data_IF_567862022294
#
_entry.id   IF_567862022294
#
_cell.length_a   1.000
_cell.length_b   1.000
_cell.length_c   1.000
_cell.angle_alpha   90.00
_cell.angle_beta   90.00
_cell.angle_gamma   90.00
#
_symmetry.space_group_name_H-M   'P 1'
#
loop_
_entity.id
_entity.type
_entity.pdbx_description
1 polymer ?
#
# COMPACT_ATOMS: atom_id res chain seq x y z
N UNK A 1 3.44 -0.77 -14.64
CA UNK A 1 4.40 -0.39 -13.80
C UNK A 1 5.44 -1.58 -14.05
N UNK A 2 6.49 -1.28 -13.56
CA UNK A 2 7.51 -2.94 -13.53
C UNK A 2 7.15 -3.95 -12.90
N UNK A 3 6.35 -3.62 -11.66
CA UNK A 3 5.61 -4.48 -10.99
C UNK A 3 4.62 -5.10 -10.92
N UNK A 4 3.80 -4.69 -12.06
CA UNK A 4 2.78 -5.70 -12.97
C UNK A 4 2.71 -5.89 -13.63
N UNK A 5 4.03 -5.94 -14.37
CA UNK A 5 4.43 -7.04 -15.33
C UNK A 5 5.42 -8.25 -14.88
N UNK A 6 6.11 -7.92 -14.26
CA UNK A 6 7.14 -8.87 -12.97
C UNK A 6 7.33 -8.55 -11.59
N UNK A 7 5.88 -8.87 -11.29
CA UNK A 7 5.86 -9.58 -10.03
C UNK A 7 6.64 -10.70 -9.16
N UNK A 8 7.34 -10.10 -7.82
CA UNK A 8 8.14 -10.96 -7.31
C UNK A 8 9.60 -10.70 -7.54
N UNK A 9 9.74 -9.99 -8.67
CA UNK A 9 11.13 -9.50 -9.37
C UNK A 9 12.21 -8.81 -8.25
N UNK A 10 12.65 -9.41 -7.88
CA UNK A 10 14.07 -8.93 -6.27
C UNK A 10 14.42 -7.21 -6.14
N UNK A 11 14.46 -7.00 -7.49
CA UNK A 11 14.78 -5.25 -7.42
C UNK A 11 13.37 -4.49 -7.14
N UNK A 12 12.15 -5.20 -7.09
CA UNK A 12 11.04 -4.55 -6.56
C UNK A 12 10.51 -5.00 -5.67
N UNK A 13 10.74 -5.70 -4.64
CA UNK A 13 10.83 -6.34 -4.09
C UNK A 13 11.12 -6.41 -2.18
N UNK A 14 10.67 -6.07 -1.31
CA UNK A 14 9.32 -5.46 -1.60
C UNK A 14 9.28 -4.04 -1.98
N UNK A 15 8.04 -3.93 -2.91
CA UNK A 15 7.66 -1.95 -2.90
C UNK A 15 7.42 -1.31 -1.80
N UNK A 16 8.46 -0.36 -1.32
CA UNK A 16 7.65 0.42 -0.21
C UNK A 16 7.37 1.76 -0.80
N UNK A 17 5.90 1.91 -0.60
CA UNK A 17 5.49 3.74 -0.67
C UNK A 17 5.35 4.19 0.43
N UNK A 18 5.81 5.39 0.19
CA UNK A 18 5.98 6.03 1.53
C UNK A 18 5.50 7.87 1.39
N UNK A 19 4.43 8.35 2.36
CA UNK A 19 4.92 9.62 2.14
C UNK A 19 3.95 10.37 2.96
N UNK A 20 3.16 11.29 2.90
CA UNK A 20 2.34 12.44 4.22
C UNK A 20 0.91 11.89 3.71
N UNK A 21 0.26 11.66 4.66
CA UNK A 21 -1.14 11.55 4.52
C UNK A 21 -1.63 11.76 3.24
N UNK A 22 -2.72 11.28 2.91
CA UNK A 22 -3.93 11.61 1.69
C UNK A 22 -2.82 12.33 0.05
N UNK A 23 -1.68 11.52 0.17
CA UNK A 23 -1.01 11.78 -1.26
C UNK A 23 -1.31 10.74 -2.20
N UNK A 24 -2.18 9.72 -1.71
CA UNK A 24 -3.00 8.51 -2.78
C UNK A 24 -2.22 7.07 -2.40
N UNK A 25 -1.40 7.08 -1.47
CA UNK A 25 -0.43 5.73 -1.42
C UNK A 25 -1.53 4.61 -1.67
N UNK A 26 -2.42 4.29 -0.73
CA UNK A 26 -3.42 3.72 -0.67
C UNK A 26 -4.08 2.99 -1.77
N UNK A 27 -4.58 4.01 -2.76
CA UNK A 27 -4.83 4.40 -3.83
C UNK A 27 -4.03 3.68 -5.36
N UNK A 28 -2.44 4.05 -4.98
CA UNK A 28 -1.30 3.41 -5.95
C UNK A 28 -1.05 2.11 -5.56
N UNK A 29 -0.81 1.35 -4.40
CA UNK A 29 -1.13 0.27 -3.68
C UNK A 29 -1.91 -0.54 -4.62
N UNK A 30 -3.52 -0.14 -4.16
CA UNK A 30 -4.48 -0.87 -5.03
C UNK A 30 -4.67 -0.72 -6.39
N UNK A 31 -4.28 0.12 -6.99
CA UNK A 31 -3.91 0.26 -8.79
C UNK A 31 -3.13 -0.34 -8.81
N UNK A 32 -1.73 -0.99 -8.04
CA UNK A 32 -0.56 -2.21 -8.95
C UNK A 32 -1.00 -3.51 -8.68
N UNK A 33 -1.71 -3.86 -7.37
CA UNK A 33 -2.97 -4.98 -7.33
C UNK A 33 -3.44 -5.20 -8.80
N UNK A 34 -4.52 -4.37 -8.41
CA UNK A 34 -5.47 -3.96 -10.12
C UNK A 34 -4.51 -5.24 -11.42
N UNK A 35 -3.55 -3.87 -11.45
CA UNK A 35 -2.87 -4.11 -12.80
C UNK A 35 -2.32 -5.24 -12.55
N UNK A 36 -1.89 -5.94 -11.52
CA UNK A 36 -1.21 -7.73 -11.76
C UNK A 36 -2.11 -8.53 -11.64
N UNK A 37 -3.62 -8.12 -11.37
CA UNK A 37 -4.66 -9.31 -11.04
C UNK A 37 -5.45 -9.36 -12.88
N UNK A 38 -5.34 -8.14 -13.33
CA UNK A 38 -5.59 -8.14 -14.80
C UNK A 38 -4.44 -8.90 -15.82
N UNK A 39 -3.31 -8.77 -15.66
CA UNK A 39 -2.17 -9.34 -16.36
C UNK A 39 -1.76 -10.69 -15.63
N UNK A 40 -2.38 -11.09 -14.83
CA UNK A 40 -2.16 -12.52 -14.19
C UNK A 40 -3.33 -13.10 -13.43
N UNK A 41 -4.36 -13.37 -14.19
CA UNK A 41 -5.69 -13.68 -13.93
C UNK A 41 -5.36 -14.76 -12.61
N UNK A 42 -4.35 -15.62 -12.97
CA UNK A 42 -4.04 -17.08 -11.69
C UNK A 42 -3.74 -16.47 -10.73
N UNK A 43 -2.70 -15.26 -10.63
CA UNK A 43 -1.63 -14.97 -9.06
C UNK A 43 -3.01 -14.42 -7.99
N UNK A 44 -3.40 -14.77 -6.68
CA UNK A 44 -3.75 -14.72 -5.75
C UNK A 44 -3.13 -12.92 -5.34
N UNK A 45 -3.70 -12.04 -5.36
CA UNK A 45 -3.60 -10.66 -4.72
C UNK A 45 -4.45 -10.40 -3.76
N UNK A 46 -3.86 -10.23 -2.49
CA UNK A 46 -4.39 -9.59 -1.51
C UNK A 46 -4.49 -8.64 -0.88
N UNK A 47 -5.23 -7.75 -0.41
CA UNK A 47 -5.47 -6.19 0.05
C UNK A 47 -5.25 -6.46 1.49
N UNK A 48 -4.98 -5.52 2.65
CA UNK A 48 -5.23 -5.82 3.86
C UNK A 48 -4.47 -4.55 4.34
N UNK A 49 -5.32 -3.67 5.33
CA UNK A 49 -4.57 -3.09 5.34
C UNK A 49 -3.72 -3.42 7.32
N UNK A 50 -2.93 -3.22 7.69
CA UNK A 50 -1.97 -3.23 8.99
C UNK A 50 -3.25 -3.51 10.32
N UNK A 51 -3.82 -2.43 10.21
CA UNK A 51 -4.90 -2.77 11.90
C UNK A 51 -6.00 -4.16 11.45
N UNK A 52 -6.49 -4.15 10.60
CA UNK A 52 -7.13 -5.28 10.09
C UNK A 52 -6.35 -6.67 10.14
N UNK A 53 -4.78 -6.60 9.55
CA UNK A 53 -4.07 -7.72 9.67
C UNK A 53 -4.11 -7.79 11.46
N UNK A 54 -3.95 -6.98 12.15
CA UNK A 54 -3.74 -7.34 13.81
C UNK A 54 -4.95 -7.72 14.15
N UNK A 55 -5.82 -7.04 13.83
CA UNK A 55 -7.63 -7.51 14.46
C UNK A 55 -7.38 -9.03 13.89
N UNK A 56 -7.32 -9.62 12.93
CA UNK A 56 -7.35 -10.89 12.62
C UNK A 56 -6.61 -11.99 13.20
N UNK A 57 -5.07 -11.62 13.19
CA UNK A 57 -3.93 -12.43 14.31
C UNK A 57 -4.97 -12.12 15.64
N UNK A 58 -5.35 -11.32 15.95
CA UNK A 58 -5.47 -11.22 17.74
C UNK A 58 -6.57 -12.33 17.65
N UNK A 59 -7.98 -12.21 17.01
CA UNK A 59 -8.80 -13.19 16.66
C UNK A 59 -8.26 -14.64 16.53
N UNK A 60 -7.31 -14.84 15.59
CA UNK A 60 -6.81 -16.33 15.68
C UNK A 60 -6.18 -16.69 16.82
N UNK A 61 -5.45 -16.35 17.40
CA UNK A 61 -4.21 -16.43 18.63
C UNK A 61 -5.78 -16.40 20.45
N UNK A 62 -6.63 -16.27 19.87
CA UNK A 62 -7.99 -15.98 20.74
C UNK A 62 -8.23 -17.41 20.85
N UNK A 63 -8.73 -18.00 19.78
CA UNK A 63 -9.09 -19.00 19.03
C UNK A 63 -7.70 -20.44 18.94
N UNK A 64 -6.58 -19.81 19.72
CA UNK A 64 -5.70 -20.91 19.44
C UNK A 64 -5.53 -21.58 17.87
N UNK A 65 -5.32 -20.73 16.44
CA UNK A 65 -5.08 -21.13 15.27
C UNK A 65 -4.00 -19.79 14.69
N UNK A 66 -3.47 -19.72 15.30
CA UNK A 66 -2.21 -19.01 14.85
C UNK A 66 -1.50 -19.34 13.62
N UNK A 67 -1.21 -20.54 13.32
CA UNK A 67 -0.52 -21.28 12.69
C UNK A 67 -1.35 -20.99 11.28
N UNK A 68 -2.66 -21.57 11.33
CA UNK A 68 -3.78 -21.42 10.41
C UNK A 68 -4.00 -19.85 9.36
N UNK A 69 -3.80 -19.10 10.28
CA UNK A 69 -3.57 -17.35 10.18
C UNK A 69 -2.37 -17.10 9.25
N UNK A 70 -1.23 -17.77 9.73
CA UNK A 70 0.20 -17.70 8.98
C UNK A 70 0.05 -17.82 7.63
N UNK A 71 -0.45 -19.70 7.62
CA UNK A 71 -0.64 -20.42 6.78
C UNK A 71 -1.08 -19.72 5.20
N UNK A 72 -2.55 -19.17 5.97
CA UNK A 72 -3.15 -18.28 5.27
C UNK A 72 -2.72 -17.12 3.90
N UNK A 73 -1.56 -16.66 4.99
CA UNK A 73 -0.92 -14.97 3.94
C UNK A 73 0.38 -15.59 3.41
N UNK A 74 0.41 -17.06 3.70
CA UNK A 74 1.76 -17.25 2.78
C UNK A 74 1.00 -17.94 1.87
N UNK A 75 0.11 -18.36 1.82
CA UNK A 75 -0.72 -18.86 0.29
C UNK A 75 -0.71 -17.95 -0.73
N UNK A 76 -0.79 -16.64 -0.51
CA UNK A 76 -1.03 -15.73 -1.58
C UNK A 76 0.50 -15.33 -2.46
N UNK A 77 -0.24 -14.83 -3.82
CA UNK A 77 1.08 -14.51 -4.30
C UNK A 77 1.69 -13.59 -4.66
N UNK A 78 0.67 -12.30 -4.10
CA UNK A 78 0.67 -10.93 -3.90
C UNK A 78 0.18 -10.24 -3.02
N UNK A 79 1.08 -9.79 -1.70
CA UNK A 79 0.33 -8.88 -0.47
C UNK A 79 0.88 -7.82 -0.35
N UNK A 80 -0.42 -6.83 -0.43
CA UNK A 80 -0.51 -5.79 -0.32
C UNK A 80 -0.90 -5.23 1.29
N UNK A 81 0.25 -4.58 1.90
CA UNK A 81 -0.27 -4.46 3.13
C UNK A 81 -0.25 -2.95 3.32
N UNK A 82 -1.51 -2.34 3.84
CA UNK A 82 -1.52 -0.63 3.68
C UNK A 82 -1.25 -0.25 5.70
N UNK A 83 -0.50 1.16 5.26
CA UNK A 83 -0.41 1.97 6.49
C UNK A 83 0.51 1.10 7.63
N UNK A 84 1.45 0.32 7.24
CA UNK A 84 2.50 -0.50 7.62
C UNK A 84 2.99 0.10 9.65
N UNK A 85 2.93 1.44 9.41
CA UNK A 85 3.21 2.15 10.30
C UNK A 85 2.38 2.13 11.93
N UNK A 86 1.57 1.42 11.32
CA UNK A 86 0.13 0.97 12.41
C UNK A 86 1.02 -0.22 13.29
N UNK A 87 2.12 -1.18 12.64
CA UNK A 87 2.54 -2.00 13.57
C UNK A 87 3.61 -1.74 14.40
N UNK A 88 3.71 -0.18 14.75
CA UNK A 88 4.49 0.33 15.94
C UNK A 88 3.75 -0.04 17.09
N UNK A 89 4.80 0.00 18.06
CA UNK A 89 4.53 -0.03 19.49
C UNK A 89 4.62 -1.19 20.16
N UNK A 90 4.12 -2.34 21.32
CA UNK A 90 4.46 -3.04 22.07
C UNK A 90 3.41 -4.27 21.46
N UNK A 91 3.59 -4.54 20.11
CA UNK A 91 2.94 -5.55 19.40
C UNK A 91 3.89 -6.78 18.91
N UNK A 92 4.97 -6.98 19.66
CA UNK A 92 6.28 -8.21 19.46
C UNK A 92 5.29 -9.68 18.84
N UNK A 93 4.31 -10.27 19.56
CA UNK A 93 3.81 -11.50 18.52
C UNK A 93 3.31 -11.30 17.47
N UNK A 94 2.27 -10.12 17.11
CA UNK A 94 2.15 -9.78 15.58
C UNK A 94 2.87 -9.40 14.66
N UNK A 95 4.33 -8.50 15.44
CA UNK A 95 5.57 -8.33 14.50
C UNK A 95 5.98 -9.86 13.97
N UNK A 96 6.16 -10.68 15.02
CA UNK A 96 7.45 -12.38 15.10
C UNK A 96 6.02 -12.54 13.79
N UNK A 97 4.49 -12.58 13.49
CA UNK A 97 3.69 -13.32 12.64
C UNK A 97 3.85 -12.71 11.23
N UNK A 98 3.99 -11.39 11.08
CA UNK A 98 3.72 -10.49 10.18
C UNK A 98 5.58 -11.08 9.44
N UNK A 99 6.77 -11.10 10.15
CA UNK A 99 7.98 -11.47 10.45
C UNK A 99 7.89 -12.65 9.14
N UNK A 100 7.56 -13.42 9.59
CA UNK A 100 7.42 -15.10 9.42
C UNK A 100 6.87 -14.57 8.11
N UNK A 101 5.39 -14.44 7.60
CA UNK A 101 4.86 -14.00 6.46
C UNK A 101 5.66 -13.42 5.01
N UNK A 102 6.08 -12.63 5.90
CA UNK A 102 7.51 -11.38 4.83
C UNK A 102 8.42 -12.28 4.64
N UNK A 103 9.13 -12.88 5.07
CA UNK A 103 10.01 -13.74 5.21
C UNK A 103 10.01 -15.08 3.71
N UNK A 104 9.03 -15.50 4.19
CA UNK A 104 8.06 -16.84 3.58
C UNK A 104 7.52 -16.33 2.04
N UNK A 105 7.33 -14.85 1.62
CA UNK A 105 6.90 -14.96 0.62
C UNK A 105 7.78 -14.21 -0.35
N UNK A 106 8.72 -13.51 0.72
CA UNK A 106 9.98 -12.91 0.28
C UNK A 106 10.88 -13.97 -0.54
N UNK A 107 11.24 -14.93 0.18
CA UNK A 107 12.24 -16.36 -0.24
C UNK A 107 11.13 -17.19 -1.06
N UNK A 108 9.87 -16.86 -1.56
CA UNK A 108 9.26 -17.66 -2.43
C UNK A 108 9.32 -17.15 -3.79
N UNK A 109 10.04 -15.79 -3.55
CA UNK A 109 9.39 -15.14 -5.07
C UNK A 109 8.03 -14.36 -5.08
N UNK A 110 7.32 -14.41 -4.14
CA UNK A 110 6.30 -13.75 -4.33
C UNK A 110 6.00 -12.10 -3.61
N UNK A 111 5.16 -11.62 -3.93
CA UNK A 111 5.58 -10.41 -4.47
C UNK A 111 4.47 -8.93 -3.00
N UNK A 112 5.96 -8.72 -2.43
CA UNK A 112 5.47 -7.93 -1.27
C UNK A 112 5.13 -6.58 -1.49
N UNK A 113 3.80 -5.45 -1.17
CA UNK A 113 3.81 -4.07 -1.42
C UNK A 113 3.16 -3.18 -0.20
N UNK A 114 3.88 -2.78 0.36
CA UNK A 114 4.17 -1.75 1.42
C UNK A 114 3.61 -0.29 1.63
N UNK A 115 2.44 0.04 2.35
CA UNK A 115 2.48 1.74 2.08
C UNK A 115 2.29 2.13 3.58
N UNK A 116 3.49 3.59 3.58
CA UNK A 116 3.64 4.00 5.13
C UNK A 116 3.04 6.02 4.97
N UNK A 117 3.09 6.19 5.82
CA UNK A 117 3.17 7.89 6.20
C UNK A 117 4.65 8.04 6.75
N UNK A 118 5.79 7.12 6.62
CA UNK A 118 6.99 7.43 7.40
C UNK A 118 7.70 6.21 6.45
N UNK A 119 9.22 6.67 6.21
CA UNK A 119 10.49 6.17 5.80
C UNK A 119 10.82 5.04 6.70
N UNK A 120 11.27 3.91 5.93
CA UNK A 120 11.53 2.63 6.75
C UNK A 120 12.79 3.16 7.72
N UNK A 121 13.18 4.23 8.15
CA UNK A 121 14.21 4.48 8.91
C UNK A 121 13.74 5.20 9.92
N UNK A 122 12.47 5.64 10.03
CA UNK A 122 12.08 6.72 10.68
C UNK A 122 10.82 5.87 11.36
N UNK A 123 10.30 4.72 11.25
CA UNK A 123 9.70 3.76 12.07
C UNK A 123 10.01 3.54 13.42
N UNK A 124 9.55 3.40 14.06
CA UNK A 124 10.01 3.36 15.46
C UNK A 124 8.78 2.53 16.07
N UNK A 125 9.74 1.60 17.55
CA UNK A 125 8.97 0.31 18.03
C UNK A 125 8.37 -0.82 17.03
N UNK A 126 9.36 -1.21 16.04
CA UNK A 126 9.54 -2.00 14.81
C UNK A 126 10.41 -2.84 15.63
N UNK A 127 10.51 -4.04 15.23
CA UNK A 127 12.10 -5.33 15.17
C UNK A 127 13.11 -5.14 14.00
N UNK A 128 14.10 -4.92 14.42
CA UNK A 128 15.01 -4.17 13.53
C UNK A 128 15.16 -5.45 12.31
N UNK A 129 14.36 -6.76 12.69
CA UNK A 129 14.65 -7.40 11.16
C UNK A 129 13.72 -6.74 10.22
N UNK A 130 12.53 -6.81 10.40
CA UNK A 130 11.25 -6.04 9.82
C UNK A 130 11.93 -4.67 9.38
N UNK A 131 12.38 -3.64 9.92
CA UNK A 131 12.87 -2.32 9.76
C UNK A 131 14.38 -2.68 8.68
N UNK A 132 15.11 -4.00 8.50
CA UNK A 132 16.50 -4.43 7.70
C UNK A 132 15.32 -4.99 6.23
N UNK A 133 14.19 -5.74 6.44
CA UNK A 133 13.31 -6.00 5.08
C UNK A 133 12.62 -4.92 4.58
N UNK A 134 12.28 -4.25 4.85
CA UNK A 134 11.60 -3.02 4.40
C UNK A 134 12.57 -1.81 3.57
N UNK A 135 13.86 -2.28 3.73
CA UNK A 135 14.82 -1.43 3.15
C UNK A 135 15.34 -2.56 1.90
N UNK A 136 14.67 -3.51 1.51
CA UNK A 136 15.51 -4.72 0.66
C UNK A 136 14.29 -3.80 -0.48
N UNK A 137 14.67 -4.34 -1.53
CA UNK A 137 13.83 -3.99 -3.41
C UNK A 137 13.78 -1.85 -3.72
N UNK A 138 12.59 -1.99 -3.25
CA UNK A 138 12.58 -0.58 -4.19
C UNK A 138 11.86 0.43 -2.88
N UNK A 139 12.10 1.29 -2.26
CA UNK A 139 11.41 2.63 -1.66
C UNK A 139 10.98 3.67 -2.81
N UNK A 140 9.54 3.64 -3.13
CA UNK A 140 8.93 5.26 -3.22
C UNK A 140 8.46 6.63 -2.66
N UNK A 141 9.39 7.35 -3.00
CA UNK A 141 8.22 8.38 -1.82
C UNK A 141 7.47 8.84 -2.94
N UNK A 142 6.26 8.96 -2.39
CA UNK A 142 5.05 9.89 -3.19
C UNK A 142 5.17 11.45 -2.14
N UNK A 143 5.65 12.47 -3.71
CA UNK A 143 5.43 13.97 -2.74
C UNK A 143 3.52 14.73 -3.20
N UNK A 144 3.96 15.89 -2.94
CA UNK A 144 2.61 16.38 -3.43
C UNK A 144 2.54 16.59 -4.76
N UNK A 145 1.76 16.18 -5.82
CA UNK A 145 1.27 16.38 -6.93
C UNK A 145 1.50 17.84 -7.54
N UNK A 146 1.96 18.38 -8.56
CA UNK A 146 2.14 19.34 -9.71
C UNK A 146 0.91 19.78 -9.94
N UNK A 147 0.87 20.85 -10.36
CA UNK A 147 0.03 21.52 -11.36
C UNK A 147 -0.81 20.66 -11.97
N UNK A 148 0.05 20.25 -13.52
CA UNK A 148 -0.68 19.03 -14.05
C UNK A 148 -0.90 17.94 -13.40
N UNK A 149 -1.04 17.09 -12.74
CA UNK A 149 -1.15 16.16 -12.17
C UNK A 149 -2.64 16.34 -11.43
N UNK A 150 -2.70 17.62 -10.53
CA UNK A 150 -3.70 18.09 -10.04
C UNK A 150 -4.52 18.34 -11.03
N UNK A 151 -4.36 18.81 -12.18
CA UNK A 151 -5.67 19.09 -13.13
C UNK A 151 -6.36 17.56 -13.71
N UNK A 152 -5.10 16.30 -13.70
CA UNK A 152 -5.52 15.18 -14.26
C UNK A 152 -6.55 14.53 -12.94
N UNK A 153 -5.90 14.67 -12.01
CA UNK A 153 -7.08 13.78 -11.00
C UNK A 153 -8.31 14.30 -10.68
N UNK A 154 -8.47 16.04 -11.13
CA UNK A 154 -9.65 16.78 -10.98
C UNK A 154 -10.83 16.36 -12.29
N UNK A 155 -9.92 15.84 -13.40
CA UNK A 155 -11.13 15.77 -14.71
C UNK A 155 -11.12 14.21 -14.29
N UNK A 156 -10.20 13.25 -13.81
CA UNK A 156 -10.74 12.50 -13.64
C UNK A 156 -11.71 11.83 -12.79
N UNK A 157 -11.45 12.59 -11.40
CA UNK A 157 -13.08 12.54 -10.57
C UNK A 157 -14.44 13.63 -11.06
N UNK A 158 -13.63 14.04 -12.12
CA UNK A 158 -15.70 14.99 -12.57
C UNK A 158 -15.76 14.15 -13.36
N UNK A 159 -15.38 13.24 -14.28
CA UNK A 159 -15.90 11.78 -15.32
C UNK A 159 -16.69 10.78 -14.56
N UNK A 160 -16.28 11.07 -13.19
CA UNK A 160 -16.70 9.94 -12.08
C UNK A 160 -18.11 10.28 -11.47
N UNK A 161 -18.61 11.57 -11.64
CA UNK A 161 -19.87 12.12 -11.16
C UNK A 161 -20.57 12.84 -12.40
N UNK A 162 -22.27 12.06 -11.73
CA UNK A 162 -23.11 12.16 -12.72
C UNK A 162 -23.50 13.74 -12.84
N UNK A 163 -23.22 14.27 -13.98
CA UNK A 163 -23.34 15.88 -14.57
C UNK A 163 -22.34 16.56 -13.84
N UNK A 164 -21.04 15.82 -14.28
CA UNK A 164 -19.73 17.12 -14.01
C UNK A 164 -18.95 16.46 -14.95
N UNK A 165 -18.96 16.00 -16.26
CA UNK A 165 -18.95 16.07 -17.13
C UNK A 165 -18.63 17.12 -18.32
N UNK A 166 -18.64 18.63 -18.30
CA UNK A 166 -18.72 19.68 -18.65
C UNK A 166 -18.56 20.68 -17.53
N UNK A 167 -17.11 20.52 -16.66
CA UNK A 167 -16.47 21.23 -15.51
C UNK A 167 -15.77 22.23 -16.86
N UNK A 168 -16.29 24.14 -16.34
CA UNK A 168 -15.18 24.98 -16.82
C UNK A 168 -13.55 24.65 -16.65
N UNK A 169 -12.69 24.84 -17.65
CA UNK A 169 -11.65 24.74 -17.53
C UNK A 169 -10.87 25.90 -16.18
N UNK A 170 -11.36 26.76 -16.57
CA UNK A 170 -11.34 27.96 -15.62
C UNK A 170 -11.83 27.47 -13.56
N UNK A 171 -12.83 26.66 -13.65
CA UNK A 171 -12.93 25.91 -12.14
C UNK A 171 -12.19 24.76 -11.91
N UNK A 172 -11.67 23.84 -12.53
CA UNK A 172 -10.73 23.32 -12.79
C UNK A 172 -8.96 23.49 -12.17
N UNK A 173 -9.00 25.13 -13.04
CA UNK A 173 -7.56 25.70 -12.79
C UNK A 173 -7.60 26.19 -11.17
N UNK A 174 -8.79 26.73 -10.82
CA UNK A 174 -8.93 26.96 -9.56
C UNK A 174 -8.82 26.81 -8.56
N UNK A 175 -9.85 25.17 -8.67
CA UNK A 175 -9.41 24.54 -7.70
C UNK A 175 -7.63 23.66 -7.89
N UNK A 176 -7.04 23.51 -9.13
CA UNK A 176 -6.06 23.11 -8.81
C UNK A 176 -4.56 23.76 -8.28
N UNK A 177 -5.11 25.40 -8.62
CA UNK A 177 -4.22 26.37 -7.69
C UNK A 177 -4.71 26.89 -5.99
N UNK A 178 -5.71 26.55 -5.23
CA UNK A 178 -6.14 26.60 -4.32
C UNK A 178 -6.17 25.42 -3.74
N UNK A 179 -5.55 24.24 -4.12
CA UNK A 179 -6.10 22.62 -3.27
C UNK A 179 -3.99 22.93 -2.85
N UNK A 180 -3.90 23.58 -1.98
CA UNK A 180 -2.19 23.23 -1.00
C UNK A 180 -2.21 21.99 0.06
N UNK A 181 -3.22 21.03 -0.36
CA UNK A 181 -3.19 19.89 0.70
C UNK A 181 -2.81 18.57 0.15
N UNK A 182 -3.59 17.99 0.20
CA UNK A 182 -3.60 16.46 0.06
C UNK A 182 -4.51 15.76 -1.13
N UNK A 183 -4.51 15.16 -1.94
CA UNK A 183 -5.50 14.55 -3.01
C UNK A 183 -6.35 14.47 -2.40
N UNK A 184 -6.99 13.63 -0.53
CA UNK A 184 -8.20 13.33 -0.04
C UNK A 184 -8.78 14.80 -0.25
N UNK A 185 -8.40 16.18 0.02
CA UNK A 185 -9.03 17.37 0.14
C UNK A 185 -9.77 17.72 -2.05
N UNK A 186 -9.41 17.06 -2.68
CA UNK A 186 -10.01 16.52 -4.21
C UNK A 186 -10.96 15.81 -3.87
N UNK A 187 -11.20 15.12 -3.04
CA UNK A 187 -12.10 13.98 -3.13
C UNK A 187 -13.22 14.27 -2.60
N UNK A 188 -13.44 15.46 -1.32
CA UNK A 188 -14.07 15.73 -0.59
C UNK A 188 -15.14 16.85 -0.80
#
# INVERSE_FOLDING_TARGET
MAVGVEPGKTAYNPLYIFGDSGLGKTHLAQAIGMDIKQRHPELQVLYVSMNKFQAQYTTAVLNKEPNDFINFYQMVDVLIIDDIQELSGNKGSTQNAFFNIFNHLHLSGKQLILTSDKRPSELSDINDRLLTRFKWGLAAELTQPDYETKVKIIHNKARSLDGAENIPEEVVAYFAENINGNVREIEG
#
